data_IF_776912934278
#
_entry.id   IF_776912934278
#
_cell.length_a   1.000
_cell.length_b   1.000
_cell.length_c   1.000
_cell.angle_alpha   90.00
_cell.angle_beta   90.00
_cell.angle_gamma   90.00
#
_symmetry.space_group_name_H-M   'P 1'
#
loop_
_entity.id
_entity.type
_entity.pdbx_description
1 polymer ?
#
# COMPACT_ATOMS: atom_id res chain seq x y z
N UNK A 1 10.89 13.60 -16.91
CA UNK A 1 9.94 12.77 -15.92
C UNK A 1 10.42 12.13 -15.12
N UNK A 2 9.77 12.73 -14.11
CA UNK A 2 10.58 12.37 -12.90
C UNK A 2 10.73 10.51 -12.56
N UNK A 3 9.78 9.93 -12.85
CA UNK A 3 9.66 8.26 -12.77
C UNK A 3 10.16 7.63 -13.56
N UNK A 4 10.49 8.15 -14.91
CA UNK A 4 10.85 7.41 -16.29
C UNK A 4 10.07 6.34 -16.32
N UNK A 5 8.61 6.99 -16.31
CA UNK A 5 7.26 6.23 -16.58
C UNK A 5 6.78 6.51 -18.20
N UNK A 6 6.33 5.52 -18.77
CA UNK A 6 6.05 5.77 -20.58
C UNK A 6 4.47 6.40 -20.20
N UNK A 7 4.05 7.10 -21.55
CA UNK A 7 3.21 8.25 -21.45
C UNK A 7 1.59 7.32 -20.49
N UNK A 8 1.32 5.83 -21.12
CA UNK A 8 0.77 5.18 -20.52
C UNK A 8 0.18 4.84 -18.98
N UNK A 9 1.21 5.05 -18.43
CA UNK A 9 1.36 5.24 -17.18
C UNK A 9 0.37 5.83 -16.12
N UNK A 10 -0.16 5.64 -15.48
CA UNK A 10 -1.11 5.89 -14.59
C UNK A 10 -0.64 7.12 -13.60
N UNK A 11 -1.60 8.58 -13.95
CA UNK A 11 -0.78 10.01 -13.10
C UNK A 11 -1.18 9.73 -11.64
N UNK A 12 -1.59 8.82 -11.09
CA UNK A 12 -2.12 8.46 -9.72
C UNK A 12 -1.12 8.23 -8.97
N UNK A 13 -0.11 7.99 -9.32
CA UNK A 13 1.45 7.64 -8.64
C UNK A 13 2.26 8.99 -8.46
N UNK A 14 1.67 9.88 -9.05
CA UNK A 14 2.00 11.34 -8.94
C UNK A 14 1.79 11.81 -7.55
N UNK A 15 0.33 11.39 -7.13
CA UNK A 15 -0.37 12.03 -6.13
C UNK A 15 -0.14 11.14 -5.01
N UNK A 16 0.21 9.93 -5.26
CA UNK A 16 0.35 8.85 -3.92
C UNK A 16 1.55 9.71 -3.22
N UNK A 17 1.28 9.71 -1.43
CA UNK A 17 2.42 9.73 -0.83
C UNK A 17 3.47 8.50 -0.57
N UNK A 18 4.83 9.03 -0.24
CA UNK A 18 6.16 8.35 -0.84
C UNK A 18 5.87 6.85 0.56
N UNK A 19 5.14 6.61 1.43
CA UNK A 19 4.71 5.51 2.49
C UNK A 19 3.66 4.62 0.99
N UNK A 20 3.12 5.60 0.03
CA UNK A 20 2.29 4.30 -0.74
C UNK A 20 3.03 4.39 -2.05
N UNK A 21 3.88 4.47 -2.12
CA UNK A 21 4.88 4.07 -3.71
C UNK A 21 4.38 5.22 -4.63
N UNK A 22 4.14 6.68 -4.43
CA UNK A 22 3.96 8.09 -4.91
C UNK A 22 5.10 9.31 -4.70
N UNK A 23 4.88 10.55 -5.27
CA UNK A 23 6.08 10.89 -4.98
C UNK A 23 5.58 12.01 -4.33
N UNK A 24 4.26 12.10 -3.76
CA UNK A 24 3.02 12.94 -2.69
C UNK A 24 2.63 14.27 -3.07
N UNK A 25 2.93 14.59 -4.31
CA UNK A 25 2.02 15.79 -4.82
C UNK A 25 0.52 15.43 -5.11
N UNK A 26 -0.13 16.89 -5.18
CA UNK A 26 -1.61 17.27 -4.70
C UNK A 26 -1.60 18.14 -5.72
N UNK A 27 -2.86 17.92 -6.42
CA UNK A 27 -3.29 18.60 -7.59
C UNK A 27 -3.19 20.21 -7.43
N UNK A 28 -2.91 21.29 -7.70
CA UNK A 28 -3.02 22.52 -7.16
C UNK A 28 -4.42 23.17 -7.22
N UNK A 29 -5.41 22.67 -8.20
CA UNK A 29 -6.51 23.02 -8.31
C UNK A 29 -7.36 22.30 -6.51
N UNK A 30 -6.93 21.12 -6.20
CA UNK A 30 -7.28 20.27 -5.19
C UNK A 30 -7.24 20.97 -3.63
N UNK A 31 -5.57 20.95 -3.78
CA UNK A 31 -5.15 21.98 -2.79
C UNK A 31 -5.42 23.20 -2.34
N UNK A 32 -6.42 23.88 -3.65
CA UNK A 32 -6.69 25.28 -3.15
C UNK A 32 -7.76 24.91 -2.72
N UNK A 33 -8.42 23.93 -3.54
CA UNK A 33 -9.86 23.75 -2.50
C UNK A 33 -9.86 23.36 -1.29
N UNK A 34 -8.92 22.27 -0.55
CA UNK A 34 -8.81 22.02 0.29
C UNK A 34 -7.99 22.72 1.28
N UNK A 35 -7.18 23.40 1.08
CA UNK A 35 -6.89 25.16 1.45
C UNK A 35 -8.11 25.68 2.12
N UNK A 36 -8.96 26.17 1.63
CA UNK A 36 -10.55 27.02 1.45
C UNK A 36 -11.24 26.38 2.81
N UNK A 37 -10.89 24.83 2.68
CA UNK A 37 -12.07 24.69 4.34
C UNK A 37 -11.07 24.30 4.96
N UNK A 38 -9.59 24.39 5.39
CA UNK A 38 -8.56 24.58 6.18
C UNK A 38 -8.93 26.47 6.92
N UNK A 39 -9.20 26.79 6.11
CA UNK A 39 -9.02 28.38 6.41
C UNK A 39 -10.40 28.54 6.57
N UNK A 40 -11.52 28.07 6.53
CA UNK A 40 -12.85 27.86 7.20
C UNK A 40 -12.84 27.48 8.11
N UNK A 41 -12.24 26.37 8.81
CA UNK A 41 -12.64 25.56 10.17
C UNK A 41 -11.56 26.77 11.14
N UNK A 42 -10.29 27.26 10.50
CA UNK A 42 -9.52 27.91 11.47
C UNK A 42 -10.50 29.09 11.62
N UNK A 43 -10.70 30.07 11.23
CA UNK A 43 -11.98 31.21 11.20
C UNK A 43 -12.83 30.48 12.39
N UNK A 44 -13.27 29.49 11.74
CA UNK A 44 -14.52 29.13 13.23
C UNK A 44 -14.30 28.90 14.21
N UNK A 45 -13.02 28.34 14.27
CA UNK A 45 -12.55 28.10 15.68
C UNK A 45 -11.64 28.92 16.05
N UNK A 46 -11.88 29.95 15.51
CA UNK A 46 -10.83 31.19 16.02
C UNK A 46 -11.67 31.94 17.51
N UNK A 47 -10.90 32.60 18.60
CA UNK A 47 -11.11 32.59 19.97
C UNK A 47 -12.09 34.38 19.59
N UNK A 48 -10.94 35.15 18.74
CA UNK A 48 -11.51 36.29 18.39
C UNK A 48 -12.65 36.46 17.36
N UNK A 49 -12.46 35.69 16.58
CA UNK A 49 -12.95 35.71 14.96
C UNK A 49 -14.17 34.87 14.92
N UNK A 50 -14.54 34.14 15.66
CA UNK A 50 -15.27 32.87 15.81
C UNK A 50 -16.78 32.91 15.45
N UNK A 51 -17.08 33.74 16.62
CA UNK A 51 -18.68 34.43 16.32
C UNK A 51 -19.00 35.20 15.70
N UNK A 52 -18.26 35.93 15.06
CA UNK A 52 -18.57 37.01 14.25
C UNK A 52 -18.39 36.11 12.42
N UNK A 53 -17.46 35.15 12.66
CA UNK A 53 -17.20 34.79 11.45
C UNK A 53 -18.59 33.60 11.08
N UNK A 54 -19.01 32.60 12.30
CA UNK A 54 -20.28 32.28 12.18
C UNK A 54 -21.58 33.07 11.83
N UNK A 55 -21.81 33.78 12.23
CA UNK A 55 -22.51 35.26 11.73
C UNK A 55 -22.88 35.30 10.34
N UNK A 56 -21.35 35.83 9.91
CA UNK A 56 -21.23 36.07 8.60
C UNK A 56 -21.74 34.53 7.04
N UNK A 57 -21.80 33.80 7.96
CA UNK A 57 -21.88 32.39 7.32
C UNK A 57 -23.56 32.21 7.51
N UNK A 58 -23.86 32.33 8.72
CA UNK A 58 -25.81 32.18 8.69
C UNK A 58 -26.00 33.64 7.80
N UNK A 59 -25.51 34.73 7.58
CA UNK A 59 -25.75 35.38 7.09
C UNK A 59 -25.78 35.20 5.25
N UNK A 60 -24.95 34.69 4.76
CA UNK A 60 -24.51 34.19 3.50
C UNK A 60 -25.68 32.86 3.26
N UNK A 61 -26.03 31.85 4.41
CA UNK A 61 -27.01 30.89 3.95
C UNK A 61 -28.05 31.44 3.70
N UNK A 62 -28.81 32.87 4.86
CA UNK A 62 -30.11 33.76 4.65
C UNK A 62 -30.16 34.35 3.52
N UNK A 63 -29.00 34.70 3.12
CA UNK A 63 -29.52 35.45 1.53
C UNK A 63 -29.44 34.54 0.85
N UNK A 64 -28.78 33.03 0.56
CA UNK A 64 -29.43 31.93 -0.20
C UNK A 64 -30.94 31.65 -0.03
N UNK A 65 -31.68 31.48 1.26
CA UNK A 65 -32.65 31.32 1.44
C UNK A 65 -33.50 32.02 1.32
N UNK A 66 -33.03 33.27 1.71
CA UNK A 66 -34.07 34.87 1.82
C UNK A 66 -35.04 34.51 2.77
N UNK A 67 -34.61 34.01 4.41
CA UNK A 67 -35.17 33.50 5.45
C UNK A 67 -34.15 33.05 6.20
N UNK A 68 -34.51 33.22 7.56
CA UNK A 68 -33.50 33.12 8.85
C UNK A 68 -33.30 31.45 8.23
N UNK A 69 -32.00 30.72 8.42
CA UNK A 69 -31.51 29.59 8.29
C UNK A 69 -31.81 28.73 9.57
N UNK A 70 -32.61 27.31 9.20
CA UNK A 70 -31.77 26.65 10.62
C UNK A 70 -30.27 25.89 10.46
N UNK A 71 -30.05 25.58 12.19
CA UNK A 71 -28.38 25.11 12.14
C UNK A 71 -28.28 23.67 11.24
N UNK A 72 -29.29 22.96 10.51
CA UNK A 72 -28.55 21.90 9.70
C UNK A 72 -28.86 22.73 8.20
N UNK A 73 -29.69 23.75 8.00
CA UNK A 73 -29.66 24.26 6.65
C UNK A 73 -28.32 25.17 6.44
N UNK A 74 -28.06 25.72 6.97
CA UNK A 74 -26.11 26.41 7.41
C UNK A 74 -24.99 25.13 7.09
N UNK A 75 -25.17 23.61 7.53
CA UNK A 75 -24.43 23.15 7.53
C UNK A 75 -24.74 22.66 5.70
N UNK A 76 -26.14 22.20 5.26
CA UNK A 76 -26.85 22.03 3.88
C UNK A 76 -26.01 23.12 3.03
N UNK A 77 -26.37 24.38 3.45
CA UNK A 77 -25.36 25.26 2.63
C UNK A 77 -24.17 25.20 2.60
N UNK A 78 -23.45 24.52 2.80
CA UNK A 78 -21.78 24.36 3.20
C UNK A 78 -21.81 22.80 2.24
N UNK A 79 -22.58 22.22 2.00
CA UNK A 79 -22.48 21.14 1.55
C UNK A 79 -22.82 21.23 0.08
N UNK A 80 -23.19 22.06 -0.28
CA UNK A 80 -23.64 22.68 -1.58
C UNK A 80 -25.17 21.34 -2.26
N UNK A 81 -25.81 21.39 -1.29
CA UNK A 81 -27.08 20.58 -1.09
C UNK A 81 -27.81 21.38 -2.45
N UNK A 82 -28.43 20.70 -3.44
CA UNK A 82 -29.51 21.47 -4.89
C UNK A 82 -30.73 21.21 -4.11
N UNK A 83 -31.59 20.51 -3.34
CA UNK A 83 -32.68 19.78 -3.17
C UNK A 83 -33.58 20.69 -1.88
N UNK A 84 -34.95 20.36 -1.90
CA UNK A 84 -35.85 21.37 -0.86
C UNK A 84 -35.38 23.02 -0.49
N UNK A 85 -35.47 23.29 0.33
CA UNK A 85 -34.66 24.57 0.72
C UNK A 85 -33.93 25.23 -0.29
N UNK A 86 -33.27 24.50 -1.25
CA UNK A 86 -32.28 25.21 -1.94
C UNK A 86 -32.30 24.73 -3.47
N UNK A 87 -33.38 24.65 -3.51
CA UNK A 87 -33.96 24.10 -5.39
C UNK A 87 -33.92 25.71 -5.97
N UNK A 88 -33.98 26.58 -5.63
CA UNK A 88 -34.70 28.16 -6.09
C UNK A 88 -33.34 28.56 -6.55
N UNK A 89 -33.08 28.94 -7.53
CA UNK A 89 -31.45 29.41 -7.81
C UNK A 89 -31.46 30.81 -7.77
N UNK A 90 -31.54 31.87 -6.20
CA UNK A 90 -30.75 32.71 -6.22
C UNK A 90 -29.45 33.15 -6.93
N UNK A 91 -29.06 34.19 -7.31
CA UNK A 91 -27.62 34.99 -7.76
C UNK A 91 -26.58 34.85 -6.26
N UNK A 92 -25.68 34.20 -6.52
CA UNK A 92 -24.96 34.13 -5.52
C UNK A 92 -24.16 35.94 -5.27
N UNK A 93 -23.92 35.86 -3.83
CA UNK A 93 -22.85 37.29 -3.18
C UNK A 93 -21.92 36.90 -3.27
N UNK A 94 -21.31 36.85 -4.26
CA UNK A 94 -19.54 36.32 -3.71
C UNK A 94 -19.12 36.82 -2.28
N UNK A 95 -18.75 35.59 -1.76
CA UNK A 95 -17.85 35.67 -0.80
C UNK A 95 -16.98 34.67 -0.38
N UNK A 96 -16.61 34.60 0.62
CA UNK A 96 -15.30 33.63 1.52
C UNK A 96 -16.76 31.87 1.60
N UNK A 97 -17.74 32.39 2.04
CA UNK A 97 -18.23 30.85 2.59
C UNK A 97 -19.21 30.30 0.91
N UNK A 98 -19.00 31.23 0.02
CA UNK A 98 -19.61 31.07 -1.35
C UNK A 98 -18.73 29.77 -1.90
N UNK A 99 -17.12 30.53 -1.45
CA UNK A 99 -16.17 29.77 -2.13
C UNK A 99 -15.81 28.84 -1.32
N UNK A 100 -15.91 28.53 -0.03
CA UNK A 100 -15.85 27.20 0.83
C UNK A 100 -16.75 26.29 0.18
N UNK A 101 -18.14 26.53 -0.28
CA UNK A 101 -19.29 25.67 -0.31
C UNK A 101 -18.89 25.43 -1.86
N UNK A 102 -18.70 26.23 -2.90
CA UNK A 102 -18.50 25.58 -3.96
C UNK A 102 -16.84 24.33 -4.21
N UNK A 103 -15.60 24.97 -3.13
CA UNK A 103 -14.69 23.55 -2.95
C UNK A 103 -15.48 22.80 -2.13
N UNK A 104 -16.62 22.30 -1.26
CA UNK A 104 -17.27 21.40 -0.57
C UNK A 104 -17.29 20.80 -1.75
N UNK A 105 -18.19 21.07 -2.61
CA UNK A 105 -18.87 20.89 -3.47
C UNK A 105 -17.96 19.94 -4.76
N UNK A 106 -16.75 20.86 -5.29
CA UNK A 106 -16.22 20.00 -6.05
C UNK A 106 -15.23 18.92 -5.16
N UNK A 107 -14.42 19.09 -4.14
CA UNK A 107 -14.30 17.64 -3.38
C UNK A 107 -14.64 16.07 -3.01
N UNK A 108 -16.10 16.99 -2.90
CA UNK A 108 -17.23 15.73 -3.00
C UNK A 108 -17.48 15.12 -4.76
N UNK A 109 -18.31 15.97 -5.23
CA UNK A 109 -18.86 15.65 -6.50
C UNK A 109 -17.36 15.28 -7.72
N UNK A 110 -16.83 15.80 -7.54
CA UNK A 110 -15.26 15.85 -8.78
C UNK A 110 -14.46 14.76 -8.24
N UNK A 111 -13.50 14.91 -6.89
CA UNK A 111 -12.95 14.12 -6.69
C UNK A 111 -13.26 13.22 -5.40
N UNK A 112 -14.20 13.14 -5.19
CA UNK A 112 -14.99 11.76 -4.59
C UNK A 112 -14.63 11.61 -3.18
N UNK A 113 -14.19 12.79 -2.51
CA UNK A 113 -13.59 12.84 -1.23
C UNK A 113 -14.97 12.74 0.12
N UNK A 114 -14.99 11.97 0.77
CA UNK A 114 -15.83 11.73 2.04
C UNK A 114 -15.73 13.17 2.65
N UNK A 115 -16.57 14.09 2.93
CA UNK A 115 -15.98 15.28 3.41
C UNK A 115 -17.61 15.95 3.80
N UNK A 116 -17.83 16.48 5.23
CA UNK A 116 -19.34 16.66 5.26
C UNK A 116 -19.33 17.65 6.63
N UNK A 117 -20.10 19.02 6.28
CA UNK A 117 -20.25 20.19 7.24
C UNK A 117 -21.61 19.80 7.51
N UNK A 118 -21.43 19.88 9.32
CA UNK A 118 -22.73 19.03 9.96
C UNK A 118 -22.96 19.74 11.39
N UNK A 119 -24.06 20.08 11.91
CA UNK A 119 -24.38 20.76 13.17
C UNK A 119 -24.00 19.91 14.04
N UNK A 120 -22.89 20.30 15.49
CA UNK A 120 -22.92 19.34 16.54
C UNK A 120 -22.43 19.93 17.58
N UNK A 121 -23.25 20.14 18.62
CA UNK A 121 -22.55 20.24 19.97
C UNK A 121 -22.95 22.46 19.84
N UNK A 122 -23.85 22.60 19.17
CA UNK A 122 -24.26 24.25 19.10
C UNK A 122 -22.84 24.57 18.28
N UNK A 123 -22.32 24.07 17.52
CA UNK A 123 -21.45 24.60 16.32
C UNK A 123 -21.18 24.02 14.74
N UNK A 124 -21.24 24.77 14.07
CA UNK A 124 -20.92 23.70 12.90
C UNK A 124 -19.49 22.86 12.81
N UNK A 125 -19.39 21.94 12.10
CA UNK A 125 -18.17 21.19 12.28
C UNK A 125 -17.96 20.21 10.75
N UNK A 126 -16.76 19.87 10.33
CA UNK A 126 -16.19 19.65 9.02
C UNK A 126 -15.82 18.51 9.82
N UNK A 127 -16.70 17.22 9.09
CA UNK A 127 -16.02 15.58 9.03
C UNK A 127 -15.60 15.43 7.63
N UNK A 128 -14.24 14.68 8.14
CA UNK A 128 -13.37 14.17 6.94
C UNK A 128 -13.16 12.55 7.16
N UNK A 129 -13.89 11.33 6.57
CA UNK A 129 -13.84 10.25 6.36
C UNK A 129 -14.57 10.15 7.50
N UNK A 130 -15.82 10.44 8.05
CA UNK A 130 -16.48 10.64 9.25
C UNK A 130 -16.46 11.28 10.56
N UNK A 131 -14.73 11.48 10.35
CA UNK A 131 -14.22 12.01 11.79
C UNK A 131 -14.65 13.34 11.52
N UNK A 132 -14.46 14.24 13.09
CA UNK A 132 -14.72 15.34 13.28
C UNK A 132 -12.99 15.77 13.54
N UNK A 133 -12.95 16.89 12.81
CA UNK A 133 -11.42 17.84 12.65
C UNK A 133 -11.67 18.88 13.27
N UNK A 134 -10.30 19.37 13.70
CA UNK A 134 -10.16 20.92 14.22
C UNK A 134 -8.83 21.45 13.46
N UNK A 135 -9.04 22.82 14.06
CA UNK A 135 -7.68 23.72 12.79
C UNK A 135 -6.43 23.07 13.27
N UNK A 136 -5.93 22.30 14.02
CA UNK A 136 -4.83 21.54 14.13
C UNK A 136 -4.33 20.43 13.29
N UNK A 137 -5.28 19.87 13.03
CA UNK A 137 -5.91 18.60 12.09
C UNK A 137 -6.53 18.55 11.04
N UNK A 138 -7.16 19.30 10.52
CA UNK A 138 -7.92 19.70 9.53
C UNK A 138 -6.79 19.41 8.05
N UNK A 139 -5.99 20.27 8.06
CA UNK A 139 -5.15 19.82 6.52
C UNK A 139 -5.14 18.28 6.31
N UNK A 140 -4.05 18.15 7.60
CA UNK A 140 -3.46 16.88 7.51
C UNK A 140 -4.17 15.79 7.06
N UNK A 141 -5.87 15.75 7.47
CA UNK A 141 -7.05 15.04 7.28
C UNK A 141 -7.39 15.15 6.06
N UNK A 142 -7.79 16.33 5.72
CA UNK A 142 -7.59 16.59 4.26
C UNK A 142 -7.13 15.51 3.17
N UNK A 143 -5.54 16.33 2.86
CA UNK A 143 -4.54 15.72 2.09
C UNK A 143 -4.77 14.56 2.49
N UNK A 144 -4.74 14.30 3.38
CA UNK A 144 -5.15 12.31 3.64
C UNK A 144 -6.11 11.84 3.05
N UNK A 145 -7.20 12.01 2.86
CA UNK A 145 -8.49 12.27 2.37
C UNK A 145 -8.48 12.10 0.43
N UNK A 146 -7.28 13.24 0.37
CA UNK A 146 -7.05 13.11 -0.88
C UNK A 146 -5.79 11.99 -1.55
N UNK A 147 -5.08 12.10 -0.70
CA UNK A 147 -4.23 10.25 -1.05
C UNK A 147 -4.98 8.97 -1.13
N UNK A 148 -6.01 9.31 -0.23
CA UNK A 148 -6.66 7.56 0.24
C UNK A 148 -7.42 7.42 -1.43
N UNK A 149 -8.16 8.89 -2.04
CA UNK A 149 -8.66 8.86 -3.17
C UNK A 149 -8.02 8.41 -3.83
N UNK A 150 -6.72 8.87 -4.45
CA UNK A 150 -6.41 8.80 -5.21
C UNK A 150 -5.70 6.98 -5.32
N UNK A 151 -5.13 6.69 -4.09
CA UNK A 151 -5.19 5.02 -3.76
C UNK A 151 -6.18 4.08 -4.31
N UNK A 152 -7.48 4.35 -3.80
CA UNK A 152 -8.68 4.09 -4.64
C UNK A 152 -8.95 3.78 -6.01
N UNK A 153 -8.70 4.89 -6.54
CA UNK A 153 -8.54 5.02 -7.97
C UNK A 153 -7.48 4.31 -8.84
N UNK A 154 -6.22 4.23 -8.50
CA UNK A 154 -5.22 3.38 -8.85
C UNK A 154 -5.50 2.08 -9.08
N UNK A 155 -6.14 1.32 -7.41
CA UNK A 155 -6.58 0.21 -7.09
C UNK A 155 -7.52 -0.25 -8.15
N UNK A 156 -8.26 0.41 -8.30
CA UNK A 156 -9.41 0.22 -9.42
C UNK A 156 -8.64 -0.59 -10.88
N UNK A 157 -7.77 0.06 -11.15
CA UNK A 157 -7.54 -0.52 -12.21
C UNK A 157 -6.78 -1.73 -12.31
N UNK A 158 -7.43 -2.43 -13.44
CA UNK A 158 -7.07 -3.92 -13.10
C UNK A 158 -5.56 -4.05 -13.54
N UNK A 159 -5.09 -3.21 -14.47
CA UNK A 159 -3.89 -3.91 -14.72
C UNK A 159 -2.96 -3.33 -13.63
N UNK A 160 -3.05 -1.67 -13.97
CA UNK A 160 -1.76 -0.71 -13.11
C UNK A 160 -1.61 -0.33 -12.05
N UNK A 161 -2.88 -0.72 -10.84
CA UNK A 161 -3.75 -1.05 -9.73
C UNK A 161 -3.25 -1.96 -8.73
N UNK A 162 -2.62 -3.46 -9.20
CA UNK A 162 -2.81 -4.81 -8.99
C UNK A 162 -2.15 -4.65 -7.57
N UNK A 163 -0.60 -4.20 -8.30
CA UNK A 163 0.14 -4.33 -7.08
C UNK A 163 0.18 -3.52 -5.99
N UNK A 164 -0.48 -2.32 -6.35
CA UNK A 164 -0.33 -0.54 -5.12
C UNK A 164 -1.61 -1.55 -3.65
N UNK A 165 -2.47 -2.52 -3.84
CA UNK A 165 -3.36 -3.05 -3.21
C UNK A 165 -2.72 -3.64 -2.29
N UNK A 166 -1.13 -4.17 -2.11
CA UNK A 166 -0.25 -4.76 -0.88
C UNK A 166 1.23 -3.86 -0.74
N UNK A 167 1.28 -3.25 -1.68
CA UNK A 167 2.80 -2.16 -1.86
C UNK A 167 2.29 -1.29 -0.74
N UNK A 168 1.26 -0.38 -1.09
CA UNK A 168 0.97 1.04 -0.85
C UNK A 168 0.49 0.65 0.78
N UNK A 169 0.41 -0.42 1.55
CA UNK A 169 -0.28 -0.76 3.26
C UNK A 169 1.25 -0.35 3.78
N UNK A 170 2.21 -1.23 3.31
CA UNK A 170 3.72 -0.77 4.36
C UNK A 170 4.36 -0.42 4.25
N UNK A 171 5.01 0.91 4.96
CA UNK A 171 5.64 2.00 4.49
C UNK A 171 7.11 1.28 3.90
N UNK A 172 7.73 0.09 4.16
CA UNK A 172 9.01 -0.59 4.21
C UNK A 172 8.91 -0.91 2.71
N UNK A 173 7.69 -1.43 1.87
CA UNK A 173 7.62 -1.46 0.53
C UNK A 173 8.38 -0.23 -0.33
N UNK A 174 7.98 0.96 0.09
CA UNK A 174 8.29 1.70 -0.81
C UNK A 174 9.31 2.95 0.17
N UNK A 175 10.25 2.52 1.09
CA UNK A 175 11.38 3.07 1.75
C UNK A 175 12.26 3.68 0.34
N UNK A 176 12.58 3.73 -0.46
CA UNK A 176 13.10 4.07 -1.47
C UNK A 176 12.80 5.60 -2.15
N UNK A 177 11.60 5.35 -1.84
CA UNK A 177 10.65 6.61 -2.49
C UNK A 177 11.54 8.23 -1.94
N UNK A 178 11.79 8.11 -1.14
CA UNK A 178 12.47 9.07 -0.29
C UNK A 178 13.94 9.88 -0.29
N UNK A 179 14.42 8.74 0.08
CA UNK A 179 15.71 9.06 -0.26
C UNK A 179 17.01 7.94 -0.84
N UNK A 180 16.15 7.01 -1.62
CA UNK A 180 16.64 6.15 -2.85
C UNK A 180 17.68 5.23 -1.97
N UNK A 181 17.79 4.91 -0.79
CA UNK A 181 18.48 3.98 0.23
C UNK A 181 18.53 2.36 0.19
N UNK A 182 19.86 1.74 -0.34
CA UNK A 182 19.53 0.53 -0.53
C UNK A 182 18.79 -0.15 -2.15
N UNK A 183 18.37 0.98 -2.74
CA UNK A 183 18.17 0.35 -4.20
C UNK A 183 19.01 1.04 -5.49
N UNK A 184 19.58 0.55 -5.88
CA UNK A 184 20.27 0.86 -7.29
C UNK A 184 19.70 1.96 -8.13
N UNK A 185 20.11 2.42 -9.21
CA UNK A 185 19.18 3.64 -10.02
C UNK A 185 18.37 2.59 -11.12
N UNK A 186 19.43 1.16 -11.03
CA UNK A 186 18.74 0.80 -12.68
C UNK A 186 17.08 0.13 -12.16
N UNK A 187 17.17 -0.19 -10.39
CA UNK A 187 15.95 -1.15 -9.77
C UNK A 187 15.03 -0.30 -9.63
N UNK A 188 15.81 1.10 -9.55
CA UNK A 188 14.62 2.38 -9.03
C UNK A 188 13.68 2.60 -10.43
N UNK A 189 14.28 2.35 -11.31
CA UNK A 189 13.57 2.82 -13.00
C UNK A 189 12.51 1.01 -13.32
N UNK A 190 13.28 0.17 -13.11
CA UNK A 190 12.47 -1.00 -13.48
C UNK A 190 11.21 -1.10 -12.19
N UNK A 191 11.30 -1.24 -10.63
CA UNK A 191 10.44 -1.29 -9.68
C UNK A 191 9.12 -0.18 -10.19
N UNK A 192 8.98 0.71 -10.59
CA UNK A 192 8.36 1.86 -10.90
C UNK A 192 7.05 1.12 -11.86
N UNK A 193 8.30 1.15 -13.30
CA UNK A 193 7.48 0.25 -14.48
C UNK A 193 6.60 -0.69 -14.02
N UNK A 194 7.61 -1.90 -13.46
CA UNK A 194 7.11 -3.25 -13.16
C UNK A 194 5.35 -3.27 -11.82
N UNK A 195 5.14 -2.16 -11.52
CA UNK A 195 4.30 -2.24 -10.43
C UNK A 195 3.37 -1.96 -11.01
N UNK A 196 3.66 -0.30 -12.11
CA UNK A 196 2.31 -0.54 -12.96
C UNK A 196 2.26 -1.07 -14.06
N UNK A 197 2.52 -2.61 -14.26
CA UNK A 197 2.17 -2.86 -15.57
C UNK A 197 2.31 -2.98 -17.04
N UNK A 198 3.63 -1.70 -16.96
CA UNK A 198 4.12 -0.98 -17.93
C UNK A 198 5.47 -1.12 -18.59
N UNK A 199 6.03 -2.32 -18.30
CA UNK A 199 7.32 -3.00 -18.91
C UNK A 199 7.28 -3.62 -20.09
N UNK A 200 8.00 -3.46 -21.23
CA UNK A 200 7.81 -3.86 -22.25
C UNK A 200 8.15 -5.39 -22.00
N UNK A 201 6.84 -6.02 -21.48
CA UNK A 201 6.42 -7.56 -22.20
C UNK A 201 5.35 -7.61 -22.77
N UNK A 202 4.93 -8.54 -23.56
CA UNK A 202 4.02 -8.88 -24.50
C UNK A 202 3.06 -8.79 -23.88
N UNK A 203 2.23 -9.29 -22.71
CA UNK A 203 1.42 -9.33 -22.14
C UNK A 203 1.12 -7.78 -21.49
N UNK A 204 1.83 -7.31 -20.95
CA UNK A 204 1.66 -5.68 -21.05
C UNK A 204 1.90 -4.56 -21.76
N UNK A 205 2.23 -5.40 -22.97
CA UNK A 205 1.69 -4.35 -24.10
C UNK A 205 0.09 -4.35 -24.38
N UNK A 206 -0.19 -2.54 -24.74
CA UNK A 206 -1.44 -2.00 -25.17
C UNK A 206 -1.59 -1.73 -26.47
N UNK A 207 -1.46 -2.02 -27.26
CA UNK A 207 -1.49 -2.17 -28.57
C UNK A 207 -3.08 -2.83 -28.97
N UNK A 208 -3.45 -2.22 -30.12
CA UNK A 208 -4.94 -2.05 -30.85
C UNK A 208 -5.09 -3.22 -31.84
N UNK A 209 -3.43 -3.97 -31.84
CA UNK A 209 -3.72 -4.81 -32.57
C UNK A 209 -3.59 -6.74 -31.97
N UNK A 210 -3.92 -7.54 -32.39
CA UNK A 210 -4.08 -8.88 -32.05
C UNK A 210 -2.40 -9.33 -32.00
N UNK A 211 -1.38 -8.85 -31.30
CA UNK A 211 0.27 -9.10 -31.28
C UNK A 211 -0.48 -10.48 -30.41
N UNK A 212 1.10 -11.27 -30.98
CA UNK A 212 1.35 -12.28 -29.88
C UNK A 212 1.93 -12.08 -28.31
N UNK A 213 1.03 -12.65 -27.62
CA UNK A 213 1.05 -12.19 -25.96
C UNK A 213 1.99 -13.41 -25.45
N UNK A 214 2.29 -14.34 -26.52
CA UNK A 214 2.91 -15.53 -25.55
C UNK A 214 4.30 -15.29 -24.86
N UNK A 215 4.72 -16.08 -24.20
CA UNK A 215 6.16 -15.44 -23.28
C UNK A 215 7.36 -15.97 -24.48
N UNK A 216 8.29 -15.09 -25.02
CA UNK A 216 9.50 -15.10 -26.01
C UNK A 216 10.44 -16.23 -25.54
N UNK A 217 10.46 -16.87 -24.30
CA UNK A 217 11.53 -17.41 -23.69
C UNK A 217 10.92 -19.05 -23.74
N UNK A 218 9.78 -19.21 -23.48
CA UNK A 218 9.27 -20.42 -22.65
C UNK A 218 7.61 -21.04 -23.78
N UNK A 219 7.22 -20.22 -24.10
CA UNK A 219 5.51 -20.23 -24.91
C UNK A 219 4.47 -20.40 -23.94
N UNK A 220 4.30 -19.99 -22.74
CA UNK A 220 3.35 -19.71 -22.14
C UNK A 220 2.14 -18.51 -22.32
N UNK A 221 1.29 -19.12 -22.25
CA UNK A 221 0.40 -18.37 -22.94
C UNK A 221 0.43 -15.98 -22.91
N UNK A 222 0.83 -15.99 -21.45
CA UNK A 222 0.71 -14.64 -21.51
C UNK A 222 2.18 -14.51 -20.44
N UNK A 223 2.78 -13.58 -21.21
CA UNK A 223 4.10 -13.21 -21.23
C UNK A 223 3.32 -12.00 -20.17
N UNK A 224 3.23 -12.08 -18.96
CA UNK A 224 3.06 -11.22 -17.88
C UNK A 224 4.61 -10.84 -16.73
N UNK A 225 4.28 -9.54 -15.93
CA UNK A 225 5.40 -9.69 -14.98
C UNK A 225 5.43 -10.68 -13.70
N UNK A 226 4.18 -11.12 -13.53
CA UNK A 226 3.69 -12.43 -12.65
C UNK A 226 4.29 -13.65 -13.11
N UNK A 227 4.27 -13.71 -14.45
CA UNK A 227 5.13 -14.91 -14.54
C UNK A 227 6.32 -14.69 -15.18
N UNK A 228 6.71 -14.00 -15.71
CA UNK A 228 8.23 -13.67 -15.81
C UNK A 228 8.77 -13.90 -14.85
N UNK A 229 8.61 -13.31 -13.57
CA UNK A 229 9.03 -12.82 -12.17
C UNK A 229 9.10 -14.37 -11.26
N UNK A 230 7.85 -15.19 -11.51
CA UNK A 230 7.68 -15.81 -9.95
C UNK A 230 7.42 -17.75 -11.20
N UNK A 231 7.06 -17.76 -12.36
CA UNK A 231 6.67 -18.79 -12.89
C UNK A 231 6.77 -19.18 -14.45
N UNK A 232 8.42 -18.67 -14.79
CA UNK A 232 8.83 -18.83 -16.32
C UNK A 232 9.97 -19.78 -15.62
N UNK A 233 9.79 -20.65 -16.31
CA UNK A 233 11.15 -22.39 -16.26
C UNK A 233 12.24 -21.55 -16.29
N UNK A 234 12.55 -20.82 -17.79
CA UNK A 234 14.05 -20.61 -17.47
C UNK A 234 14.43 -19.79 -16.61
N UNK A 235 13.44 -19.12 -15.47
CA UNK A 235 14.42 -18.67 -14.44
C UNK A 235 14.25 -19.22 -13.69
N UNK A 236 13.77 -20.18 -13.03
CA UNK A 236 13.75 -20.76 -11.78
C UNK A 236 14.89 -20.60 -10.97
N UNK A 237 15.87 -21.07 -11.77
CA UNK A 237 17.25 -20.98 -10.64
C UNK A 237 17.29 -19.91 -9.94
N UNK A 238 17.47 -18.20 -11.00
CA UNK A 238 17.27 -17.27 -10.32
C UNK A 238 16.37 -16.66 -9.58
N UNK A 239 15.04 -17.08 -9.70
CA UNK A 239 13.73 -17.18 -8.50
C UNK A 239 14.28 -17.94 -6.91
N UNK A 240 14.30 -19.07 -7.21
CA UNK A 240 15.37 -19.79 -5.86
C UNK A 240 16.27 -18.67 -5.36
N UNK A 241 16.97 -18.39 -6.37
CA UNK A 241 18.24 -17.45 -5.42
C UNK A 241 17.56 -15.87 -4.79
N UNK A 242 16.56 -15.84 -5.54
CA UNK A 242 15.71 -14.57 -4.63
C UNK A 242 15.44 -14.94 -4.00
N UNK A 243 14.69 -16.27 -3.52
CA UNK A 243 14.21 -16.59 -2.48
C UNK A 243 14.94 -16.52 -1.45
N UNK A 244 16.20 -17.64 -1.60
CA UNK A 244 17.52 -17.69 -0.70
C UNK A 244 17.82 -16.02 -0.01
N UNK A 245 17.70 -15.11 -0.87
CA UNK A 245 18.27 -14.05 -0.42
C UNK A 245 17.68 -13.30 0.64
N UNK A 246 16.22 -14.03 1.27
CA UNK A 246 15.62 -13.61 1.67
C UNK A 246 15.53 -14.18 2.62
N UNK A 247 15.55 -15.99 2.91
CA UNK A 247 15.98 -16.54 3.60
C UNK A 247 17.01 -16.55 4.38
N UNK A 248 18.45 -16.28 3.82
CA UNK A 248 19.82 -15.63 4.74
C UNK A 248 19.67 -14.60 5.10
N UNK A 249 18.82 -13.73 4.68
CA UNK A 249 19.00 -12.52 5.23
C UNK A 249 17.83 -12.41 6.89
N UNK A 250 16.95 -13.57 6.87
CA UNK A 250 15.81 -13.82 7.96
C UNK A 250 17.00 -14.66 8.88
N UNK A 251 17.83 -15.66 8.28
CA UNK A 251 18.73 -16.87 9.03
C UNK A 251 19.43 -15.79 9.93
N UNK A 252 20.44 -15.02 8.89
CA UNK A 252 21.84 -13.88 9.90
C UNK A 252 21.32 -13.16 10.81
N UNK A 253 19.67 -12.65 10.76
CA UNK A 253 19.33 -11.81 11.84
C UNK A 253 19.09 -12.52 13.15
N UNK A 254 19.07 -13.79 13.17
CA UNK A 254 18.44 -14.40 14.59
C UNK A 254 19.74 -14.79 15.14
N UNK A 255 19.42 -14.13 16.46
CA UNK A 255 20.87 -14.66 17.50
C UNK A 255 19.80 -16.13 18.43
N UNK A 256 20.52 -17.27 18.45
CA UNK A 256 20.36 -18.01 18.81
C UNK A 256 21.03 -18.36 20.50
N UNK A 257 19.99 -18.59 21.27
CA UNK A 257 20.65 -19.28 22.73
C UNK A 257 21.57 -20.04 22.49
N UNK A 258 21.69 -20.64 23.30
CA UNK A 258 22.92 -21.91 23.06
C UNK A 258 21.66 -23.42 23.28
N UNK A 259 21.01 -22.95 23.76
CA UNK A 259 19.93 -24.28 24.27
C UNK A 259 19.35 -24.54 23.04
N UNK A 260 19.12 -23.80 21.94
CA UNK A 260 18.44 -23.78 20.58
C UNK A 260 19.49 -24.33 19.24
N UNK A 261 18.68 -25.35 18.59
CA UNK A 261 19.32 -25.81 17.39
C UNK A 261 18.60 -25.41 16.03
N UNK A 262 19.44 -24.88 14.97
CA UNK A 262 18.64 -24.47 14.20
C UNK A 262 18.87 -25.44 13.26
N UNK A 263 17.83 -25.52 12.34
CA UNK A 263 17.79 -26.75 11.10
C UNK A 263 17.49 -25.43 10.06
N UNK A 264 18.15 -25.40 9.00
CA UNK A 264 17.60 -25.29 7.34
C UNK A 264 17.83 -25.67 6.44
N UNK A 265 16.67 -25.77 5.56
CA UNK A 265 16.03 -26.34 4.31
C UNK A 265 16.75 -28.44 4.61
N UNK A 266 16.39 -28.79 6.30
CA UNK A 266 16.58 -29.88 5.84
C UNK A 266 15.26 -30.39 6.51
N UNK A 267 14.93 -31.99 6.43
CA UNK A 267 14.53 -32.76 7.11
C UNK A 267 14.50 -31.96 9.05
N UNK A 268 13.48 -31.92 9.25
CA UNK A 268 13.30 -31.77 11.16
C UNK A 268 13.41 -33.19 11.43
N UNK A 269 14.63 -33.28 12.71
CA UNK A 269 14.91 -34.89 13.30
C UNK A 269 13.51 -35.81 13.84
N UNK A 270 12.99 -36.23 14.37
CA UNK A 270 12.07 -36.83 14.83
C UNK A 270 10.66 -36.75 14.17
N UNK A 271 10.54 -36.24 12.60
CA UNK A 271 9.65 -35.86 12.27
C UNK A 271 9.53 -36.71 10.89
N UNK A 272 8.40 -37.40 10.64
CA UNK A 272 7.78 -38.11 9.36
C UNK A 272 7.58 -37.60 8.45
N UNK A 273 8.07 -38.08 6.93
CA UNK A 273 8.07 -37.85 5.79
C UNK A 273 9.35 -36.96 5.57
N UNK A 274 9.26 -36.10 4.07
CA UNK A 274 10.47 -35.57 3.77
C UNK A 274 10.24 -34.60 3.29
N UNK A 275 9.65 -33.47 4.24
CA UNK A 275 8.91 -31.56 4.01
C UNK A 275 10.50 -31.38 4.87
N UNK A 276 11.26 -30.47 3.81
CA UNK A 276 12.41 -29.22 4.57
C UNK A 276 11.76 -27.93 4.83
N UNK A 277 11.81 -27.58 5.84
CA UNK A 277 11.33 -26.41 5.96
C UNK A 277 12.20 -24.96 5.92
N UNK A 278 12.05 -23.88 5.46
CA UNK A 278 13.42 -23.12 5.66
C UNK A 278 13.95 -22.61 6.48
N UNK A 279 13.55 -22.60 7.60
CA UNK A 279 13.95 -22.35 8.73
C UNK A 279 13.01 -23.29 9.93
N UNK A 280 14.11 -23.85 10.80
CA UNK A 280 13.11 -24.19 12.06
C UNK A 280 13.74 -24.39 13.09
N UNK A 281 13.57 -23.76 14.58
CA UNK A 281 14.70 -23.46 15.70
C UNK A 281 13.80 -24.44 16.77
N UNK A 282 14.84 -25.61 17.66
CA UNK A 282 14.40 -26.25 18.22
C UNK A 282 15.00 -26.01 19.47
N UNK A 283 14.00 -25.45 20.90
CA UNK A 283 14.66 -25.61 22.06
C UNK A 283 14.11 -26.49 22.70
N UNK A 284 14.49 -27.98 23.36
CA UNK A 284 14.50 -29.09 23.99
C UNK A 284 14.64 -28.52 25.88
N UNK A 285 15.37 -27.76 25.83
CA UNK A 285 15.33 -27.33 27.47
C UNK A 285 13.70 -26.49 27.58
N UNK A 286 13.35 -25.00 26.70
CA UNK A 286 12.21 -24.84 27.16
C UNK A 286 11.17 -25.24 25.96
N UNK A 287 11.44 -26.38 25.86
CA UNK A 287 10.41 -27.02 25.00
C UNK A 287 9.54 -26.16 23.98
N UNK A 288 10.20 -25.87 23.26
CA UNK A 288 9.83 -24.41 22.25
C UNK A 288 10.26 -24.87 20.37
N UNK A 289 9.36 -25.07 20.02
CA UNK A 289 9.49 -24.92 18.65
C UNK A 289 8.77 -23.77 17.26
N UNK A 290 9.83 -23.34 16.70
CA UNK A 290 9.36 -22.20 15.47
C UNK A 290 9.59 -22.72 14.38
N UNK A 291 9.24 -23.21 13.49
CA UNK A 291 9.30 -23.28 11.95
C UNK A 291 8.37 -22.11 11.23
N UNK A 292 9.18 -21.86 9.99
CA UNK A 292 8.97 -20.51 9.46
C UNK A 292 9.90 -21.25 7.62
N UNK A 293 8.89 -20.97 7.04
CA UNK A 293 8.98 -20.88 6.09
C UNK A 293 8.47 -19.92 4.80
N UNK A 294 9.69 -19.33 3.96
CA UNK A 294 9.50 -17.98 3.25
C UNK A 294 8.82 -18.46 1.86
N UNK A 295 8.09 -17.54 1.15
CA UNK A 295 7.61 -17.41 0.35
C UNK A 295 7.54 -16.40 -0.40
N UNK A 296 7.69 -16.30 -1.79
CA UNK A 296 7.83 -15.07 -2.56
C UNK A 296 6.68 -15.46 -3.68
N UNK A 297 5.27 -15.09 -3.38
CA UNK A 297 4.51 -14.82 -4.03
C UNK A 297 3.90 -13.66 -5.08
N UNK A 298 3.51 -13.48 -6.24
CA UNK A 298 3.65 -12.38 -6.65
C UNK A 298 2.39 -11.18 -6.42
N UNK A 299 2.79 -10.00 -6.31
CA UNK A 299 1.86 -9.18 -5.57
C UNK A 299 0.31 -8.56 -6.45
N UNK A 300 -0.30 -9.72 -6.89
CA UNK A 300 -1.53 -9.36 -7.96
C UNK A 300 -3.07 -9.11 -7.08
N UNK A 301 -3.80 -8.33 -7.46
CA UNK A 301 -5.12 -8.12 -7.16
C UNK A 301 -5.23 -8.17 -5.40
N UNK A 302 -5.58 -8.62 -4.96
CA UNK A 302 -6.04 -8.74 -3.57
C UNK A 302 -5.18 -9.45 -2.25
N UNK A 303 -5.29 -8.98 -1.23
CA UNK A 303 -4.33 -8.90 -0.25
C UNK A 303 -4.61 -10.97 0.05
N UNK A 304 -5.78 -11.67 -0.36
CA UNK A 304 -6.24 -13.22 -0.41
C UNK A 304 -5.40 -13.44 -0.92
N UNK A 305 -4.20 -12.59 -1.82
CA UNK A 305 -3.05 -14.03 -2.49
C UNK A 305 -1.85 -14.07 -1.57
N UNK A 306 -1.45 -13.01 -0.22
CA UNK A 306 -0.67 -13.60 0.24
C UNK A 306 -1.23 -14.31 1.44
N UNK A 307 -2.52 -14.28 1.75
CA UNK A 307 -3.11 -14.73 2.93
C UNK A 307 -3.59 -16.43 2.56
N UNK A 308 -3.75 -16.45 0.85
CA UNK A 308 -3.70 -18.18 0.66
C UNK A 308 -2.55 -18.37 0.62
N UNK A 309 -1.43 -17.82 -0.17
CA UNK A 309 0.06 -18.39 0.87
C UNK A 309 0.26 -18.31 1.57
N UNK A 310 -0.19 -17.87 2.75
CA UNK A 310 0.26 -18.20 3.98
C UNK A 310 -0.47 -19.25 4.14
N UNK A 311 -1.50 -19.77 4.21
CA UNK A 311 -2.32 -20.90 4.79
C UNK A 311 -2.09 -22.35 4.14
N UNK A 312 -1.54 -22.27 2.41
CA UNK A 312 -1.08 -22.80 1.48
C UNK A 312 0.45 -23.71 2.70
N UNK A 313 0.74 -22.95 2.82
CA UNK A 313 2.30 -22.98 3.59
C UNK A 313 2.07 -23.60 5.31
N UNK A 314 0.99 -23.13 5.99
CA UNK A 314 0.47 -23.88 6.94
C UNK A 314 -0.28 -25.21 7.01
N UNK A 315 -0.86 -25.37 6.02
CA UNK A 315 -1.08 -26.25 5.62
C UNK A 315 -0.23 -27.70 5.42
N UNK A 316 0.65 -26.68 4.68
CA UNK A 316 2.08 -28.23 4.11
C UNK A 316 2.78 -28.55 5.10
N UNK A 317 3.18 -27.85 6.34
CA UNK A 317 4.05 -28.16 7.76
C UNK A 317 3.14 -28.63 8.75
N UNK A 318 1.22 -29.02 8.36
CA UNK A 318 0.71 -29.08 9.48
C UNK A 318 1.22 -30.04 10.39
N UNK A 319 1.62 -31.59 9.94
CA UNK A 319 1.80 -32.29 10.30
C UNK A 319 2.98 -32.27 11.45
N UNK A 320 4.00 -31.64 10.75
CA UNK A 320 4.81 -31.14 11.63
C UNK A 320 4.34 -30.61 12.83
N UNK A 321 3.62 -29.62 12.63
CA UNK A 321 3.63 -28.66 13.92
C UNK A 321 2.47 -29.64 14.76
N UNK A 322 1.69 -30.12 14.34
CA UNK A 322 0.89 -31.33 15.04
C UNK A 322 1.56 -32.17 16.18
N UNK A 323 2.98 -32.58 15.37
CA UNK A 323 3.38 -33.58 15.88
C UNK A 323 3.81 -32.67 17.34
N UNK A 324 5.24 -31.89 16.99
CA UNK A 324 5.38 -31.33 18.34
C UNK A 324 4.42 -30.60 19.28
N UNK A 325 3.34 -30.14 18.70
CA UNK A 325 2.43 -29.87 20.00
C UNK A 325 1.89 -31.04 20.69
N UNK A 326 1.63 -32.19 19.94
CA UNK A 326 1.14 -33.68 20.78
C UNK A 326 2.62 -34.08 21.97
N UNK A 327 4.20 -33.48 21.29
CA UNK A 327 5.43 -33.89 21.85
C UNK A 327 5.05 -32.47 23.38
N UNK A 328 4.45 -31.73 23.34
CA UNK A 328 4.19 -31.18 24.80
C UNK A 328 5.14 -29.73 24.26
N UNK A 329 5.64 -29.17 22.92
CA UNK A 329 6.58 -28.18 23.18
C UNK A 329 5.63 -26.96 22.57
N UNK A 330 5.91 -25.62 22.96
CA UNK A 330 5.72 -24.31 22.77
C UNK A 330 5.89 -24.14 21.13
N UNK A 331 4.47 -24.73 20.27
CA UNK A 331 5.11 -25.06 18.44
C UNK A 331 4.76 -23.63 17.85
N UNK A 332 5.07 -22.87 16.85
CA UNK A 332 4.67 -21.89 16.33
C UNK A 332 4.98 -22.72 14.76
N UNK A 333 3.92 -22.01 14.03
CA UNK A 333 4.03 -22.51 12.44
C UNK A 333 3.83 -20.90 11.79
N UNK A 334 4.75 -20.13 11.12
CA UNK A 334 5.19 -19.15 10.38
C UNK A 334 5.04 -18.95 9.13
N UNK A 335 4.21 -18.71 8.22
CA UNK A 335 5.15 -18.08 6.57
C UNK A 335 5.39 -16.82 6.82
N UNK A 336 6.78 -16.48 5.94
CA UNK A 336 7.08 -15.47 5.68
C UNK A 336 6.77 -15.10 4.70
N UNK A 337 6.79 -14.38 3.96
CA UNK A 337 5.95 -13.63 2.66
C UNK A 337 6.61 -12.27 2.33
N UNK A 338 7.35 -12.51 1.30
CA UNK A 338 8.01 -11.24 0.56
C UNK A 338 7.61 -11.22 -1.07
N UNK A 339 6.62 -10.07 -1.77
CA UNK A 339 6.29 -10.13 -2.84
C UNK A 339 7.73 -9.55 -3.83
N UNK A 340 7.84 -10.30 -5.04
CA UNK A 340 8.92 -9.93 -6.07
C UNK A 340 9.38 -8.41 -6.20
N UNK A 341 8.08 -7.38 -6.49
CA UNK A 341 8.21 -6.02 -6.78
C UNK A 341 8.40 -5.61 -5.35
N UNK A 342 8.54 -5.94 -4.25
CA UNK A 342 9.02 -5.61 -2.68
C UNK A 342 7.72 -5.01 -2.01
N UNK A 343 6.37 -6.03 -2.44
CA UNK A 343 5.42 -6.24 -1.38
C UNK A 343 6.19 -6.66 0.03
N UNK A 344 5.12 -6.33 0.92
CA UNK A 344 5.64 -6.82 2.62
C UNK A 344 4.25 -7.03 3.28
N UNK A 345 4.48 -8.55 3.58
CA UNK A 345 2.91 -8.90 4.34
C UNK A 345 2.99 -8.57 5.95
N UNK A 346 1.87 -8.48 6.52
CA UNK A 346 2.24 -7.73 7.42
C UNK A 346 1.99 -8.74 8.84
N UNK A 347 1.72 -10.06 8.27
CA UNK A 347 1.46 -11.49 9.18
C UNK A 347 3.19 -11.38 9.44
N UNK A 348 4.23 -11.28 8.49
CA UNK A 348 5.41 -11.20 8.80
C UNK A 348 6.04 -10.81 10.46
N UNK A 349 5.20 -9.24 10.76
CA UNK A 349 5.40 -8.79 12.28
C UNK A 349 5.49 -9.98 12.97
N UNK A 350 4.73 -11.14 12.99
CA UNK A 350 4.08 -11.92 13.86
C UNK A 350 5.74 -13.04 14.33
N UNK A 351 5.70 -13.48 12.82
CA UNK A 351 7.16 -14.22 12.95
C UNK A 351 8.47 -13.05 13.16
N UNK A 352 8.84 -12.25 12.84
CA UNK A 352 9.84 -11.35 13.65
C UNK A 352 9.86 -11.39 14.95
N UNK A 353 8.52 -10.87 15.73
CA UNK A 353 8.57 -11.16 17.39
C UNK A 353 8.61 -12.53 17.63
N UNK A 354 8.48 -13.67 17.30
CA UNK A 354 8.74 -15.12 17.63
C UNK A 354 9.97 -15.21 17.41
N UNK A 355 10.76 -14.98 16.57
CA UNK A 355 12.35 -15.24 16.22
C UNK A 355 13.39 -13.81 16.86
N UNK A 356 12.46 -13.43 17.86
CA UNK A 356 13.30 -12.32 19.25
C UNK A 356 14.13 -11.64 18.15
N UNK A 357 13.66 -11.27 17.10
CA UNK A 357 14.58 -10.49 15.80
C UNK A 357 14.20 -8.78 16.47
N UNK A 358 15.19 -7.98 16.91
CA UNK A 358 15.16 -6.80 17.50
C UNK A 358 14.35 -6.00 16.79
N UNK A 359 13.37 -4.81 16.98
CA UNK A 359 12.53 -3.83 16.13
C UNK A 359 13.01 -2.77 15.49
N UNK A 360 14.13 -2.70 15.98
CA UNK A 360 15.39 -1.27 15.34
C UNK A 360 15.89 -2.31 14.41
N UNK A 361 16.61 -3.59 14.84
CA UNK A 361 17.03 -4.22 13.18
C UNK A 361 16.31 -4.81 12.25
N UNK A 362 15.04 -5.18 12.72
CA UNK A 362 14.08 -5.17 12.34
C UNK A 362 13.37 -4.19 10.96
N UNK A 363 13.74 -3.34 11.14
CA UNK A 363 13.06 -1.60 11.08
C UNK A 363 14.71 -1.41 9.51
N UNK A 364 15.61 -2.06 9.36
CA UNK A 364 16.69 -2.07 8.75
C UNK A 364 16.41 -3.21 7.44
N UNK A 365 16.38 -4.68 8.34
CA UNK A 365 16.24 -5.95 7.58
C UNK A 365 15.23 -5.65 6.48
N UNK A 366 14.37 -5.34 6.81
CA UNK A 366 13.04 -5.35 6.04
C UNK A 366 13.09 -4.44 4.73
N UNK A 367 13.80 -3.28 4.87
CA UNK A 367 14.50 -2.12 3.45
C UNK A 367 15.30 -3.45 2.83
N UNK A 368 16.25 -3.84 3.67
CA UNK A 368 17.14 -4.33 2.99
C UNK A 368 16.74 -5.77 1.82
N UNK A 369 15.28 -6.36 2.56
CA UNK A 369 14.91 -7.90 2.17
C UNK A 369 13.99 -7.48 0.42
N UNK A 370 13.30 -6.19 1.04
CA UNK A 370 12.47 -5.30 -0.10
C UNK A 370 13.29 -4.61 -1.29
N UNK A 371 14.63 -4.11 -0.85
CA UNK A 371 15.42 -4.32 -2.02
C UNK A 371 15.75 -5.37 -2.60
N UNK A 372 16.59 -6.14 -2.29
CA UNK A 372 16.94 -7.69 -2.66
C UNK A 372 15.80 -8.21 -3.57
N UNK A 373 14.73 -8.33 -3.36
CA UNK A 373 13.30 -8.78 -4.09
C UNK A 373 13.61 -8.11 -4.96
N UNK A 374 13.29 -6.85 -5.35
CA UNK A 374 13.36 -5.61 -6.31
C UNK A 374 14.56 -6.11 -7.27
N UNK A 375 15.96 -6.10 -6.78
CA UNK A 375 17.25 -6.00 -7.27
C UNK A 375 16.72 -7.36 -8.13
N UNK A 376 16.90 -8.62 -7.64
CA UNK A 376 16.66 -9.93 -8.69
C UNK A 376 15.75 -9.92 -9.41
N UNK A 377 14.28 -9.38 -9.27
CA UNK A 377 13.40 -8.93 -9.92
C UNK A 377 13.53 -8.60 -11.77
N UNK A 378 14.56 -7.49 -10.81
CA UNK A 378 15.05 -6.34 -11.76
C UNK A 378 16.22 -7.53 -13.08
N UNK A 379 17.19 -8.16 -12.28
CA UNK A 379 17.91 -9.09 -12.78
C UNK A 379 17.10 -10.09 -13.92
N UNK A 380 16.34 -11.09 -13.32
CA UNK A 380 15.13 -11.62 -13.98
C UNK A 380 14.93 -10.79 -15.20
N UNK A 381 14.67 -9.78 -15.38
CA UNK A 381 13.45 -9.52 -15.99
C UNK A 381 14.53 -8.94 -16.96
N UNK A 382 15.62 -7.96 -17.04
CA UNK A 382 16.55 -8.04 -17.88
C UNK A 382 16.96 -8.62 -19.04
N UNK A 383 17.26 -10.16 -17.97
CA UNK A 383 18.03 -11.39 -18.50
C UNK A 383 17.10 -12.10 -19.62
N UNK A 384 15.45 -11.96 -19.29
CA UNK A 384 14.22 -12.08 -19.96
C UNK A 384 14.10 -11.66 -21.12
N UNK A 385 14.59 -10.12 -20.91
CA UNK A 385 13.95 -9.23 -22.03
C UNK A 385 14.87 -9.77 -23.44
N UNK A 386 16.77 -9.49 -22.96
CA UNK A 386 17.94 -9.77 -23.45
C UNK A 386 18.44 -10.98 -23.71
N UNK A 387 17.95 -11.92 -23.11
CA UNK A 387 18.77 -13.12 -23.13
C UNK A 387 20.46 -13.33 -22.08
N UNK A 388 20.89 -12.11 -21.87
CA UNK A 388 21.94 -11.91 -20.93
C UNK A 388 22.07 -12.06 -19.89
N UNK A 389 22.53 -12.92 -19.33
CA UNK A 389 22.70 -13.59 -17.73
C UNK A 389 22.89 -12.35 -17.33
N UNK A 390 22.34 -11.92 -16.01
CA UNK A 390 22.71 -10.61 -14.91
C UNK A 390 23.04 -10.85 -13.63
N UNK A 391 23.55 -12.34 -13.18
CA UNK A 391 23.69 -12.66 -11.92
C UNK A 391 25.14 -13.61 -12.29
N UNK A 392 26.04 -13.88 -11.20
CA UNK A 392 27.00 -14.39 -10.92
C UNK A 392 26.59 -15.85 -9.81
N UNK A 393 27.14 -16.70 -10.38
CA UNK A 393 26.48 -17.65 -9.10
C UNK A 393 27.72 -18.47 -8.28
#
# INVERSE_FOLDING_TARGET
MWLNLPSQASPEVLYLPNEMGGLGFIQTKTLADVMQLVHAVQLLESTDLGPMTAQLLRTAAQKKLLRAPTDSEVADYLNQKLDGAFETYYADTRNMWTRVRQATGRLVKTDKLDVKWTWANDKIQLLVLGCGVTKKTCEKMLKGAVHQAQLVHLTAKKSQGKVYNITARQPCSNHFMRDGRFLRFADWRFVHRARLDVVPLNGCKRARDHHDKTCRRCGATIESVAHVLNHCPVHNHAITLRHNAIVDRLINAIKLPDTTTKYVNVKIPGTDGQLRPDLALIDHVKKRVTIVDVTMSFENYDLSVFESARDGKLRKYADIFNKFTADGYDTFLGAFIVGPLGGWDQGNEVVLRRLAISVKYAGLMKKLMVADAVRWSKDIYIEHVCGQRQYQV
#
